data_IF_517158114949
#
_entry.id   IF_517158114949
#
_cell.length_a   1.000
_cell.length_b   1.000
_cell.length_c   1.000
_cell.angle_alpha   90.00
_cell.angle_beta   90.00
_cell.angle_gamma   90.00
#
_symmetry.space_group_name_H-M   'P 1'
#
loop_
_entity.id
_entity.type
_entity.pdbx_description
1 polymer ?
#
# COMPACT_ATOMS: atom_id res chain seq x y z
N UNK A 1 38.07 5.23 -3.79
CA UNK A 1 37.03 4.04 -3.72
C UNK A 1 36.77 3.60 -2.18
N UNK A 2 37.89 3.62 -1.07
CA UNK A 2 37.49 3.68 0.14
C UNK A 2 36.43 4.74 1.15
N UNK A 3 36.97 5.60 0.45
CA UNK A 3 35.49 6.99 0.97
C UNK A 3 34.63 7.36 0.34
N UNK A 4 34.05 6.42 -1.03
CA UNK A 4 32.75 6.34 -1.27
C UNK A 4 32.17 5.03 -0.95
N UNK A 5 32.96 3.95 -0.47
CA UNK A 5 32.32 3.29 0.19
C UNK A 5 31.85 3.42 1.92
N UNK A 6 32.38 4.24 2.07
CA UNK A 6 32.36 4.58 3.65
C UNK A 6 31.28 5.52 3.42
N UNK A 7 31.04 6.57 2.44
CA UNK A 7 29.73 7.47 2.66
C UNK A 7 28.47 6.82 2.14
N UNK A 8 28.84 5.92 1.33
CA UNK A 8 27.52 4.79 0.88
C UNK A 8 26.72 4.19 1.99
N UNK A 9 28.08 3.40 2.99
CA UNK A 9 27.31 2.52 3.93
C UNK A 9 26.88 3.53 5.09
N UNK A 10 27.13 4.68 5.55
CA UNK A 10 26.98 6.07 6.30
C UNK A 10 25.14 6.30 5.72
N UNK A 11 24.96 6.37 4.23
CA UNK A 11 23.58 6.76 3.45
C UNK A 11 23.02 5.61 3.82
N UNK A 12 23.15 4.52 3.72
CA UNK A 12 22.26 3.49 3.74
C UNK A 12 21.94 3.14 5.15
N UNK A 13 22.75 3.38 6.47
CA UNK A 13 22.89 3.12 7.86
C UNK A 13 21.68 4.67 7.86
N UNK A 14 22.13 5.53 7.82
CA UNK A 14 20.71 6.69 7.97
C UNK A 14 19.79 6.20 7.21
N UNK A 15 19.29 5.97 6.04
CA UNK A 15 18.16 5.38 5.33
C UNK A 15 17.40 4.78 6.17
N UNK A 16 18.37 3.54 6.81
CA UNK A 16 17.88 2.60 7.58
C UNK A 16 17.14 2.67 8.92
N UNK A 17 17.64 3.85 9.30
CA UNK A 17 17.28 4.53 10.92
C UNK A 17 15.60 4.96 10.24
N UNK A 18 15.63 6.03 9.06
CA UNK A 18 14.51 6.74 8.70
C UNK A 18 13.60 5.98 8.51
N UNK A 19 13.80 4.32 8.00
CA UNK A 19 12.82 4.13 7.46
C UNK A 19 12.11 3.06 8.55
N UNK A 20 12.75 2.77 9.53
CA UNK A 20 12.32 2.31 11.36
C UNK A 20 11.39 3.69 11.70
N UNK A 21 12.10 4.81 11.57
CA UNK A 21 11.71 5.97 12.73
C UNK A 21 10.62 6.31 12.20
N UNK A 22 10.15 6.27 10.18
CA UNK A 22 9.01 7.08 9.86
C UNK A 22 8.04 6.12 9.24
N UNK A 23 8.11 4.53 9.14
CA UNK A 23 7.60 3.01 9.25
C UNK A 23 7.42 3.08 7.34
N UNK A 24 8.58 3.24 6.81
CA UNK A 24 8.69 3.25 5.51
C UNK A 24 9.43 1.79 4.95
N UNK A 25 8.22 1.20 3.99
CA UNK A 25 8.57 0.10 3.49
C UNK A 25 7.03 -0.75 4.22
N UNK A 26 7.06 -1.83 3.23
CA UNK A 26 5.72 -2.76 3.50
C UNK A 26 5.59 -3.15 4.90
N UNK A 27 4.58 -3.42 5.36
CA UNK A 27 4.08 -4.16 6.89
C UNK A 27 2.98 -5.11 6.73
N UNK A 28 4.14 -6.35 6.79
CA UNK A 28 3.06 -7.11 6.07
C UNK A 28 1.55 -8.05 7.35
N UNK A 29 2.04 -7.03 8.55
CA UNK A 29 0.47 -6.79 9.33
C UNK A 29 -0.42 -6.27 8.38
N UNK A 30 0.58 -5.04 7.86
CA UNK A 30 -1.06 -3.95 7.45
C UNK A 30 -1.56 -4.45 5.55
N UNK A 31 -0.93 -5.42 5.11
CA UNK A 31 -1.20 -5.75 3.95
C UNK A 31 -2.93 -5.93 3.88
N UNK A 32 -3.51 -5.14 3.26
CA UNK A 32 -4.80 -5.62 3.61
C UNK A 32 -5.20 -6.99 2.82
N UNK A 33 -5.99 -7.94 3.40
CA UNK A 33 -5.94 -9.69 3.14
C UNK A 33 -7.14 -9.67 3.23
N UNK A 34 -7.67 -10.21 1.43
CA UNK A 34 -8.97 -10.58 1.55
C UNK A 34 -9.52 -11.91 1.96
N UNK A 35 -8.75 -12.86 3.11
CA UNK A 35 -9.16 -13.85 3.23
C UNK A 35 -10.13 -14.02 4.49
N UNK A 36 -10.38 -12.82 5.41
CA UNK A 36 -11.29 -12.28 6.26
C UNK A 36 -12.59 -12.17 6.13
N UNK A 37 -12.27 -11.03 4.97
CA UNK A 37 -13.45 -10.68 4.16
C UNK A 37 -14.14 -11.54 3.52
N UNK A 38 -13.51 -12.40 2.65
CA UNK A 38 -13.93 -13.38 1.93
C UNK A 38 -14.81 -14.28 2.71
N UNK A 39 -14.68 -14.61 3.56
CA UNK A 39 -15.08 -15.80 5.12
C UNK A 39 -16.29 -14.88 5.37
N UNK A 40 -16.53 -13.35 5.69
CA UNK A 40 -17.82 -12.63 6.15
C UNK A 40 -18.39 -12.81 4.92
N UNK A 41 -18.00 -12.60 3.48
CA UNK A 41 -18.94 -12.40 2.03
C UNK A 41 -19.34 -13.67 1.70
N UNK A 42 -19.43 -14.61 2.73
CA UNK A 42 -19.41 -16.10 2.57
C UNK A 42 -19.06 -17.00 1.11
N UNK A 43 -17.76 -16.42 0.72
CA UNK A 43 -16.66 -17.13 0.35
C UNK A 43 -15.79 -18.17 1.15
N UNK A 44 -15.76 -19.33 0.52
CA UNK A 44 -14.35 -20.33 1.46
C UNK A 44 -13.37 -20.56 0.62
N UNK A 45 -12.43 -18.84 0.89
CA UNK A 45 -11.28 -18.68 0.48
C UNK A 45 -10.43 -19.98 0.45
N UNK A 46 -9.83 -20.68 -0.62
CA UNK A 46 -8.45 -21.75 -0.81
C UNK A 46 -7.47 -21.23 -0.42
N UNK A 47 -6.36 -22.45 -0.12
CA UNK A 47 -5.10 -21.74 0.41
C UNK A 47 -4.35 -20.63 -0.45
N UNK A 48 -4.67 -20.56 -1.84
CA UNK A 48 -3.87 -19.12 -2.10
C UNK A 48 -4.55 -17.73 -2.15
N UNK A 49 -5.72 -17.60 -1.66
CA UNK A 49 -6.84 -16.54 -0.92
C UNK A 49 -6.72 -15.63 -1.70
N UNK A 50 -6.65 -15.75 -3.03
CA UNK A 50 -7.33 -14.49 -4.39
C UNK A 50 -8.56 -14.83 -4.76
N UNK A 51 -9.30 -13.48 -4.86
CA UNK A 51 -10.69 -13.72 -5.29
C UNK A 51 -10.76 -12.49 -6.05
N UNK A 52 -12.10 -12.55 -7.02
CA UNK A 52 -12.66 -11.61 -7.46
C UNK A 52 -13.89 -11.68 -7.52
N UNK A 53 -14.12 -10.13 -8.34
CA UNK A 53 -16.03 -10.22 -8.40
C UNK A 53 -16.49 -10.81 -9.92
N UNK A 54 -17.53 -11.17 -10.21
CA UNK A 54 -18.28 -11.64 -11.13
C UNK A 54 -19.70 -11.16 -11.15
N UNK A 55 -20.35 -10.84 -12.30
CA UNK A 55 -21.95 -10.43 -12.18
C UNK A 55 -22.60 -11.74 -12.49
N UNK A 56 -22.71 -12.23 -11.50
CA UNK A 56 -24.25 -13.28 -11.97
C UNK A 56 -25.03 -13.23 -12.92
N UNK A 57 -25.05 -13.74 -14.39
CA UNK A 57 -25.95 -12.93 -15.33
C UNK A 57 -27.31 -13.62 -14.84
N UNK A 58 -27.31 -14.49 -14.38
CA UNK A 58 -28.83 -15.18 -14.31
C UNK A 58 -29.51 -14.64 -13.34
N UNK A 59 -28.86 -13.87 -11.84
CA UNK A 59 -29.50 -13.09 -10.83
C UNK A 59 -29.62 -11.81 -10.80
N UNK A 60 -28.68 -10.78 -12.06
CA UNK A 60 -28.12 -9.74 -11.91
C UNK A 60 -26.96 -9.31 -11.14
N UNK A 61 -26.68 -10.19 -10.00
CA UNK A 61 -25.80 -9.49 -8.92
C UNK A 61 -24.71 -9.79 -8.95
N UNK A 62 -23.62 -9.04 -8.26
CA UNK A 62 -22.10 -9.24 -8.07
C UNK A 62 -22.07 -10.38 -6.92
N UNK A 63 -21.36 -10.69 -7.33
CA UNK A 63 -20.78 -12.35 -5.95
C UNK A 63 -19.29 -11.89 -6.28
N UNK A 64 -18.52 -12.61 -4.92
CA UNK A 64 -17.30 -13.03 -5.27
C UNK A 64 -17.35 -14.65 -5.40
N UNK A 65 -15.89 -14.32 -6.20
CA UNK A 65 -15.40 -16.09 -6.57
C UNK A 65 -13.97 -15.95 -6.16
N UNK A 66 -13.71 -17.51 -6.11
CA UNK A 66 -11.85 -17.78 -5.89
C UNK A 66 -11.54 -17.23 -7.44
N UNK A 67 -10.14 -16.87 -8.04
CA UNK A 67 -9.69 -16.87 -9.03
C UNK A 67 -7.97 -17.09 -8.41
N UNK A 68 -7.33 -17.84 -9.94
CA UNK A 68 -6.04 -18.14 -9.94
C UNK A 68 -5.55 -17.43 -10.53
N UNK A 69 -6.12 -16.66 -11.33
CA UNK A 69 -5.45 -15.13 -12.67
C UNK A 69 -5.42 -13.47 -10.98
N UNK A 70 -3.77 -13.42 -11.53
CA UNK A 70 -3.46 -12.42 -10.32
C UNK A 70 -4.31 -10.96 -11.35
N UNK A 71 -4.73 -11.24 -12.42
CA UNK A 71 -4.79 -9.97 -13.08
C UNK A 71 -6.69 -9.55 -12.80
N UNK A 72 -7.21 -10.40 -12.38
CA UNK A 72 -8.67 -10.12 -12.36
C UNK A 72 -9.13 -10.55 -11.02
N UNK A 73 -7.66 -10.80 -9.79
CA UNK A 73 -7.75 -10.68 -8.75
C UNK A 73 -8.24 -9.11 -8.00
N UNK A 74 -9.03 -9.02 -6.76
CA UNK A 74 -9.57 -7.63 -6.84
C UNK A 74 -8.85 -7.86 -4.63
N UNK A 75 -8.26 -7.01 -3.85
CA UNK A 75 -8.56 -6.71 -2.92
C UNK A 75 -9.52 -6.20 -1.89
N UNK A 76 -10.56 -7.04 -1.79
CA UNK A 76 -11.59 -7.20 -0.96
C UNK A 76 -11.61 -5.48 0.12
N UNK A 77 -11.01 -5.95 0.72
CA UNK A 77 -10.48 -4.85 1.94
C UNK A 77 -10.31 -3.14 1.22
N UNK A 78 -9.93 -3.11 0.33
CA UNK A 78 -9.45 -1.97 -0.10
C UNK A 78 -10.60 -1.70 -0.70
N UNK A 79 -10.91 -2.24 -2.04
CA UNK A 79 -12.36 -2.35 -2.55
C UNK A 79 -13.39 -1.26 -1.35
N UNK A 80 -13.76 -2.53 -0.96
CA UNK A 80 -14.87 -2.09 0.75
C UNK A 80 -14.69 -0.55 1.06
N UNK A 81 -13.38 -0.52 1.56
CA UNK A 81 -13.09 0.95 1.93
C UNK A 81 -13.32 2.12 0.61
N UNK A 82 -13.07 1.71 -0.70
CA UNK A 82 -12.72 2.70 -1.60
C UNK A 82 -13.76 2.95 -1.51
N UNK A 83 -14.89 1.86 -1.75
CA UNK A 83 -16.36 1.84 -2.11
C UNK A 83 -17.02 2.66 -0.75
N UNK A 84 -16.80 2.56 0.71
CA UNK A 84 -17.08 3.39 1.46
C UNK A 84 -16.80 4.93 1.78
N UNK A 85 -15.65 5.14 1.25
CA UNK A 85 -15.53 7.05 0.85
C UNK A 85 -15.84 7.04 -0.20
N UNK A 86 -16.36 6.84 -1.34
CA UNK A 86 -17.12 6.79 -2.50
C UNK A 86 -18.52 7.20 -2.14
N UNK A 87 -19.46 6.39 -1.20
CA UNK A 87 -20.67 6.48 -1.10
C UNK A 87 -20.95 7.42 0.14
N UNK A 88 -20.17 7.74 1.17
CA UNK A 88 -19.97 8.87 2.01
C UNK A 88 -19.62 10.18 2.02
N UNK A 89 -18.86 9.96 0.66
CA UNK A 89 -18.03 12.12 0.52
C UNK A 89 -18.01 12.29 -0.97
N UNK A 90 -18.79 11.25 -1.88
CA UNK A 90 -19.23 11.41 -3.20
C UNK A 90 -17.48 11.58 -4.51
N UNK A 91 -16.69 11.19 -3.39
CA UNK A 91 -14.87 11.33 -3.72
C UNK A 91 -14.13 10.03 -3.32
N UNK A 92 -13.09 9.60 -4.21
CA UNK A 92 -12.16 8.71 -4.05
C UNK A 92 -11.01 8.79 -3.26
N UNK A 93 -11.01 7.75 -2.32
CA UNK A 93 -9.74 7.82 -1.72
C UNK A 93 -8.04 8.44 -1.45
N UNK A 94 -7.48 9.51 -1.26
CA UNK A 94 -6.74 10.33 -1.50
C UNK A 94 -5.54 10.29 -0.33
N UNK A 95 -4.29 10.48 -0.88
CA UNK A 95 -3.47 10.54 0.04
C UNK A 95 -2.08 11.49 -1.00
N UNK A 96 -1.57 12.15 0.45
CA UNK A 96 0.03 13.58 -0.15
C UNK A 96 0.66 13.54 0.86
N UNK A 97 1.82 13.94 0.62
CA UNK A 97 2.83 14.26 1.62
C UNK A 97 2.41 15.82 1.24
N UNK A 98 2.10 16.39 2.07
CA UNK A 98 1.77 17.81 2.24
C UNK A 98 2.91 18.72 2.83
N UNK A 99 3.87 20.19 2.69
CA UNK A 99 4.45 20.17 3.17
C UNK A 99 4.12 21.10 4.19
N UNK A 100 4.40 21.38 5.30
CA UNK A 100 4.50 22.54 6.78
C UNK A 100 4.23 23.82 5.72
N UNK A 101 3.50 24.28 6.09
CA UNK A 101 3.46 25.84 6.16
C UNK A 101 4.19 26.94 6.85
N UNK A 102 5.49 26.23 7.58
CA UNK A 102 5.25 27.27 8.75
C UNK A 102 6.81 27.69 8.05
N UNK A 103 6.74 28.88 8.73
CA UNK A 103 8.28 30.31 8.23
C UNK A 103 9.23 29.45 8.64
N UNK A 104 8.99 28.31 9.56
CA UNK A 104 10.32 27.58 10.25
C UNK A 104 10.87 26.21 9.43
N UNK A 105 9.55 25.94 7.97
CA UNK A 105 9.38 24.89 7.54
C UNK A 105 11.04 24.42 6.84
N UNK A 106 12.05 25.31 6.35
CA UNK A 106 13.34 25.38 5.99
C UNK A 106 14.33 23.99 6.89
N UNK A 107 14.23 24.96 8.09
CA UNK A 107 14.90 23.99 8.87
C UNK A 107 14.66 22.60 9.37
N UNK A 108 13.68 21.91 9.28
CA UNK A 108 13.19 20.89 9.45
C UNK A 108 12.47 20.11 8.84
N UNK A 109 12.38 19.64 7.25
CA UNK A 109 12.04 18.60 6.68
C UNK A 109 10.97 18.06 7.61
N UNK A 110 9.48 18.77 7.13
CA UNK A 110 8.25 18.21 7.81
C UNK A 110 7.35 17.99 6.98
N UNK A 111 6.88 17.09 5.92
CA UNK A 111 5.93 16.98 5.36
C UNK A 111 5.30 16.17 6.08
N UNK A 112 3.70 16.05 6.17
CA UNK A 112 2.48 15.75 7.16
C UNK A 112 1.90 15.16 6.32
N UNK A 113 1.67 13.86 6.38
CA UNK A 113 0.74 12.68 5.72
C UNK A 113 -0.36 13.03 5.87
N UNK A 114 -1.32 13.70 4.21
CA UNK A 114 -2.49 14.02 4.68
C UNK A 114 -3.17 12.59 3.74
N UNK A 115 -4.82 12.16 4.53
CA UNK A 115 -5.40 11.56 4.10
C UNK A 115 -6.77 11.89 4.05
N UNK A 116 -7.35 11.66 3.04
CA UNK A 116 -8.72 12.56 2.44
C UNK A 116 -9.48 11.01 1.87
N UNK A 117 -10.38 10.76 3.21
CA UNK A 117 -10.90 11.09 4.21
C UNK A 117 -9.64 11.14 4.92
N UNK A 118 -9.61 11.86 6.55
CA UNK A 118 -8.83 11.82 7.52
C UNK A 118 -8.90 10.34 8.20
N UNK A 119 -10.22 9.99 8.35
CA UNK A 119 -9.99 8.71 8.74
C UNK A 119 -9.49 7.51 8.12
N UNK A 120 -8.91 7.49 7.06
CA UNK A 120 -7.95 6.57 6.47
C UNK A 120 -6.76 6.53 6.96
N UNK A 121 -6.55 7.28 7.90
CA UNK A 121 -5.21 6.92 8.48
C UNK A 121 -5.37 6.07 9.44
N UNK A 122 -4.53 4.94 9.36
CA UNK A 122 -4.16 3.70 10.20
C UNK A 122 -4.92 2.46 9.70
N UNK A 123 -5.78 2.65 9.23
CA UNK A 123 -6.83 1.95 7.88
C UNK A 123 -5.42 1.11 7.22
N UNK A 124 -5.86 -0.07 6.40
CA UNK A 124 -5.41 -1.07 5.41
C UNK A 124 -4.78 0.17 4.31
N UNK A 125 -5.80 0.72 3.91
CA UNK A 125 -5.85 1.14 2.55
C UNK A 125 -5.11 2.44 2.88
N UNK A 126 -5.01 3.26 4.07
CA UNK A 126 -4.34 4.43 3.81
C UNK A 126 -2.29 3.96 4.16
N UNK A 127 -2.41 2.93 4.86
CA UNK A 127 -0.99 2.29 4.63
C UNK A 127 -0.73 2.07 3.44
N UNK A 128 -1.54 1.27 2.25
CA UNK A 128 -1.32 0.94 1.11
C UNK A 128 -1.08 2.31 -0.33
N UNK A 129 -1.65 3.20 0.20
CA UNK A 129 -1.64 4.59 -0.25
C UNK A 129 -0.76 5.23 -0.05
N UNK A 130 -0.04 5.45 1.12
CA UNK A 130 1.13 5.99 1.66
C UNK A 130 2.47 5.07 1.10
N UNK A 131 2.26 3.95 1.25
CA UNK A 131 3.58 3.24 0.65
C UNK A 131 3.94 2.95 -0.80
N UNK A 132 2.27 3.10 -1.47
CA UNK A 132 2.31 3.20 -2.73
C UNK A 132 3.46 4.76 -3.32
N UNK A 133 2.82 5.69 -2.86
CA UNK A 133 3.42 6.94 -2.97
C UNK A 133 5.10 7.18 -2.80
N UNK A 134 5.34 6.94 -1.79
CA UNK A 134 6.45 6.15 -1.77
C UNK A 134 7.24 5.72 -2.38
N UNK A 135 7.29 4.68 -2.76
CA UNK A 135 7.28 3.89 -3.63
C UNK A 135 7.85 4.27 -4.86
N UNK A 136 6.87 4.71 -5.21
CA UNK A 136 6.69 5.48 -6.56
C UNK A 136 7.73 6.84 -6.66
N UNK A 137 8.08 7.43 -5.73
CA UNK A 137 8.91 8.12 -5.48
C UNK A 137 10.19 7.87 -5.80
N UNK A 138 10.63 6.84 -4.72
CA UNK A 138 12.13 5.71 -4.85
C UNK A 138 11.92 5.79 -5.99
N UNK A 139 11.08 5.04 -7.25
CA UNK A 139 11.31 4.24 -8.25
C UNK A 139 11.81 5.54 -9.66
N UNK A 140 11.15 6.73 -9.39
CA UNK A 140 11.40 7.59 -10.17
C UNK A 140 12.32 8.74 -10.18
N UNK A 141 12.89 9.05 -8.94
CA UNK A 141 13.81 9.62 -7.92
C UNK A 141 15.35 8.72 -8.45
N UNK A 142 14.68 7.45 -9.22
CA UNK A 142 16.40 6.78 -10.15
C UNK A 142 17.38 6.39 -8.82
N UNK A 143 16.82 6.40 -7.78
CA UNK A 143 17.44 5.08 -6.63
C UNK A 143 17.33 3.85 -7.14
N UNK A 144 16.85 2.95 -7.86
CA UNK A 144 17.24 1.95 -8.24
C UNK A 144 17.07 1.87 -9.74
N UNK A 145 17.90 0.72 -10.54
CA UNK A 145 17.87 0.46 -11.75
C UNK A 145 16.64 -0.44 -11.86
N UNK A 146 15.85 -0.30 -12.66
CA UNK A 146 14.67 -0.84 -12.98
C UNK A 146 15.24 -2.01 -13.65
N UNK A 147 14.01 -3.41 -13.52
CA UNK A 147 13.76 -3.50 -12.48
C UNK A 147 13.86 -3.81 -11.17
N UNK A 148 13.71 -2.98 -10.14
CA UNK A 148 14.17 -3.16 -8.80
C UNK A 148 14.98 -4.80 -8.30
N UNK A 149 15.66 -5.41 -8.95
CA UNK A 149 16.29 -6.82 -8.22
C UNK A 149 15.88 -6.80 -6.76
N UNK A 150 15.14 -7.82 -6.28
CA UNK A 150 15.16 -8.08 -4.86
C UNK A 150 14.05 -7.48 -3.93
N UNK A 151 13.66 -6.78 -4.51
CA UNK A 151 12.38 -5.64 -3.85
C UNK A 151 11.10 -6.46 -3.95
N UNK A 152 10.84 -7.53 -2.78
CA UNK A 152 9.86 -8.45 -2.87
C UNK A 152 8.23 -7.21 -2.86
N UNK A 153 7.36 -8.00 -3.83
CA UNK A 153 6.16 -7.10 -4.23
C UNK A 153 5.33 -7.16 -2.61
N UNK A 154 4.60 -6.84 -2.00
CA UNK A 154 3.60 -6.82 -0.65
C UNK A 154 3.28 -8.21 -1.00
N UNK A 155 2.56 -8.70 -2.44
CA UNK A 155 2.35 -10.02 -2.49
C UNK A 155 3.36 -11.35 -2.38
N UNK A 156 4.55 -11.04 -2.70
CA UNK A 156 5.69 -11.90 -2.45
C UNK A 156 6.18 -12.13 -0.49
N UNK A 157 5.26 -11.25 -0.16
CA UNK A 157 5.12 -11.08 1.37
C UNK A 157 4.38 -12.04 2.33
N UNK A 158 3.14 -12.44 1.24
CA UNK A 158 1.89 -13.29 1.27
C UNK A 158 2.28 -14.55 0.90
N UNK A 159 3.20 -14.61 0.32
CA UNK A 159 3.75 -16.30 -0.41
C UNK A 159 4.47 -17.24 0.91
N UNK A 160 5.22 -16.34 2.21
CA UNK A 160 5.84 -17.15 3.00
C UNK A 160 5.52 -17.01 4.33
N UNK A 161 4.15 -17.68 4.54
CA UNK A 161 3.20 -17.97 5.18
C UNK A 161 2.43 -19.50 4.69
#
# INVERSE_FOLDING_TARGET
>A
REGDDARLQKAAELKQRHRAEYGLGWTPDRIPRSADLAVRLGCVPRPRGLCCLVLDEDSGMVRIKETFEPAGSVNLEYLSLALQVRRSQGTEPYFSLDPVRSADAFKHRTQVKRFEPAWLAGTSVGAVLFQSDYHLKELSMGEYDQPVVGMKSCFDFSEDD
#
